data_IF_496749154578
#
_entry.id   IF_496749154578
#
_cell.length_a   1.000
_cell.length_b   1.000
_cell.length_c   1.000
_cell.angle_alpha   90.00
_cell.angle_beta   90.00
_cell.angle_gamma   90.00
#
_symmetry.space_group_name_H-M   'P 1'
#
loop_
_entity.id
_entity.type
_entity.pdbx_description
1 polymer ?
#
# COMPACT_ATOMS: atom_id res chain seq x y z
N UNK A 1 39.52 -35.32 35.36
CA UNK A 1 39.07 -34.57 35.88
C UNK A 1 39.51 -33.17 35.55
N UNK A 2 39.00 -32.43 34.22
CA UNK A 2 38.19 -31.26 34.24
C UNK A 2 38.41 -30.13 35.07
N UNK A 3 38.81 -29.19 34.29
CA UNK A 3 38.91 -27.93 34.56
C UNK A 3 38.60 -27.20 33.08
N UNK A 4 36.86 -27.04 32.64
CA UNK A 4 36.24 -26.52 32.02
C UNK A 4 36.56 -25.36 31.92
N UNK A 5 36.74 -24.51 30.65
CA UNK A 5 36.74 -22.95 30.59
C UNK A 5 35.60 -22.80 30.79
N UNK A 6 35.46 -21.15 30.83
CA UNK A 6 34.25 -20.34 30.26
C UNK A 6 33.21 -19.57 31.37
N UNK A 7 33.79 -18.81 32.19
CA UNK A 7 32.54 -17.78 32.53
C UNK A 7 33.48 -16.18 31.79
N UNK A 8 32.18 -15.89 30.87
CA UNK A 8 32.47 -14.39 30.24
C UNK A 8 30.88 -13.59 31.06
N UNK A 9 31.43 -12.90 31.68
CA UNK A 9 30.52 -12.11 32.52
C UNK A 9 30.22 -10.83 31.92
N UNK A 10 28.74 -10.65 30.86
CA UNK A 10 27.86 -9.29 30.54
C UNK A 10 28.44 -7.81 30.14
N UNK A 11 28.03 -7.10 28.98
CA UNK A 11 27.49 -6.75 28.67
C UNK A 11 27.00 -6.13 27.88
N UNK A 12 25.48 -5.52 28.09
CA UNK A 12 24.81 -5.18 27.03
C UNK A 12 24.92 -4.09 26.79
N UNK A 13 24.97 -4.36 25.16
CA UNK A 13 25.29 -2.84 23.89
C UNK A 13 24.02 -1.98 24.27
N UNK A 14 24.01 -0.84 25.16
CA UNK A 14 22.59 -0.27 25.04
C UNK A 14 22.20 0.82 23.42
N UNK A 15 21.57 0.61 23.51
CA UNK A 15 20.71 1.62 22.36
C UNK A 15 20.84 2.94 22.40
N UNK A 16 21.48 3.87 21.31
CA UNK A 16 21.58 5.45 21.27
C UNK A 16 20.33 6.11 21.86
N UNK A 17 21.03 6.83 23.11
CA UNK A 17 20.61 7.98 23.10
C UNK A 17 18.82 8.66 23.15
N UNK A 18 18.50 9.47 24.39
CA UNK A 18 17.54 10.22 24.80
C UNK A 18 17.02 11.28 24.15
N UNK A 19 15.60 11.54 24.06
CA UNK A 19 14.87 13.07 23.53
C UNK A 19 15.42 14.14 24.39
N UNK A 20 14.96 14.90 23.73
CA UNK A 20 14.06 16.58 24.19
C UNK A 20 15.20 17.80 24.30
N UNK A 21 15.32 18.49 23.47
CA UNK A 21 13.92 19.52 23.81
C UNK A 21 14.69 21.32 24.08
N UNK A 22 14.97 22.13 23.47
CA UNK A 22 14.23 23.18 22.89
C UNK A 22 14.82 24.35 22.71
N UNK A 23 14.59 25.07 20.95
CA UNK A 23 14.61 26.55 21.13
C UNK A 23 13.47 27.16 19.96
N UNK A 24 12.61 27.29 20.45
CA UNK A 24 11.72 28.36 19.63
C UNK A 24 12.14 29.39 19.09
N UNK A 25 12.36 30.05 17.92
CA UNK A 25 12.54 31.17 17.51
C UNK A 25 10.94 31.42 16.65
N UNK A 26 10.19 31.87 17.34
CA UNK A 26 8.73 32.69 16.50
C UNK A 26 9.58 33.40 15.15
N UNK A 27 9.67 33.66 14.34
CA UNK A 27 9.29 34.73 13.21
C UNK A 27 8.28 34.70 12.17
N UNK A 28 7.61 35.45 11.88
CA UNK A 28 6.25 34.94 10.57
C UNK A 28 6.86 35.29 9.16
N UNK A 29 6.33 35.12 8.52
CA UNK A 29 6.45 34.96 6.81
C UNK A 29 7.09 33.94 6.72
N UNK A 30 5.73 32.90 6.46
CA UNK A 30 6.13 31.68 5.79
C UNK A 30 6.09 32.11 4.47
N UNK A 31 7.50 32.53 4.20
CA UNK A 31 8.01 32.89 2.51
C UNK A 31 6.78 31.98 1.29
N UNK A 32 6.37 32.77 0.62
CA UNK A 32 5.89 31.88 -0.80
C UNK A 32 6.67 31.11 -1.23
N UNK A 33 7.99 31.57 -1.66
CA UNK A 33 8.92 30.94 -1.75
C UNK A 33 9.11 29.20 -1.08
N UNK A 34 8.81 28.99 -0.20
CA UNK A 34 9.20 27.80 0.31
C UNK A 34 8.16 26.36 0.21
N UNK A 35 6.99 27.13 -0.33
CA UNK A 35 5.61 26.62 -0.94
C UNK A 35 6.27 25.84 -2.14
N UNK A 36 7.04 26.59 -2.63
CA UNK A 36 7.24 25.94 -4.43
C UNK A 36 8.44 25.01 -4.09
N UNK A 37 9.31 24.72 -3.33
CA UNK A 37 10.45 24.45 -2.88
C UNK A 37 10.17 23.00 -2.21
N UNK A 38 8.53 22.80 -1.52
CA UNK A 38 8.66 21.63 -1.07
C UNK A 38 7.87 20.89 -2.41
N UNK A 39 6.85 21.39 -3.24
CA UNK A 39 6.50 20.76 -4.33
C UNK A 39 7.45 20.01 -5.77
N UNK A 40 8.41 20.61 -5.45
CA UNK A 40 10.01 20.59 -6.45
C UNK A 40 10.57 18.98 -6.05
N UNK A 41 10.85 18.78 -4.80
CA UNK A 41 11.52 17.45 -3.85
C UNK A 41 10.67 16.23 -4.13
N UNK A 42 9.29 15.85 -4.99
CA UNK A 42 8.66 14.79 -5.01
C UNK A 42 8.55 14.43 -6.71
N UNK A 43 9.95 14.23 -7.06
CA UNK A 43 10.35 13.54 -8.60
C UNK A 43 11.96 13.21 -8.48
N UNK A 44 12.55 11.82 -8.60
CA UNK A 44 11.67 10.63 -8.86
C UNK A 44 12.21 9.39 -8.35
N UNK A 45 11.90 8.55 -7.58
CA UNK A 45 12.70 7.48 -7.25
C UNK A 45 12.96 6.36 -8.53
N UNK A 46 14.08 6.73 -9.18
CA UNK A 46 14.27 6.08 -10.62
C UNK A 46 13.42 5.36 -11.18
N UNK A 47 13.00 5.65 -12.40
CA UNK A 47 12.44 4.43 -12.81
C UNK A 47 12.66 3.23 -13.14
N UNK A 48 12.63 2.44 -12.05
CA UNK A 48 13.02 1.14 -12.37
C UNK A 48 12.24 0.21 -13.48
N UNK A 49 11.25 0.70 -14.15
CA UNK A 49 9.83 -0.09 -14.19
C UNK A 49 9.71 -0.33 -15.68
N UNK A 50 9.66 -0.64 -16.55
CA UNK A 50 10.10 -0.59 -17.95
C UNK A 50 8.15 -0.65 -18.80
N UNK A 51 7.16 -1.26 -18.22
CA UNK A 51 6.16 -1.04 -18.12
C UNK A 51 5.11 0.05 -18.24
N UNK A 52 5.25 0.41 -19.56
CA UNK A 52 4.08 1.70 -19.69
C UNK A 52 3.07 1.97 -18.88
N UNK A 53 2.07 0.95 -19.57
CA UNK A 53 0.72 0.82 -18.89
C UNK A 53 1.09 0.97 -17.07
N UNK A 54 1.77 0.17 -16.77
CA UNK A 54 1.81 0.08 -14.71
C UNK A 54 2.06 1.70 -14.43
N UNK A 55 2.87 2.21 -15.35
CA UNK A 55 3.85 3.62 -14.69
C UNK A 55 2.43 4.80 -14.97
N UNK A 56 1.34 4.60 -16.79
CA UNK A 56 0.67 5.34 -16.31
C UNK A 56 -0.29 4.95 -15.10
N UNK A 57 -0.49 3.86 -15.07
CA UNK A 57 -1.91 3.76 -13.99
C UNK A 57 -1.37 4.43 -12.79
N UNK A 58 0.29 4.38 -12.06
CA UNK A 58 1.09 5.03 -10.60
C UNK A 58 0.46 6.59 -10.95
N UNK A 59 1.08 6.97 -12.12
CA UNK A 59 0.56 7.98 -12.28
C UNK A 59 -0.91 8.85 -12.27
N UNK A 60 -1.53 8.05 -12.44
CA UNK A 60 -3.02 8.48 -12.34
C UNK A 60 -3.44 8.34 -11.22
N UNK A 61 -3.13 7.44 -10.37
CA UNK A 61 -3.27 7.07 -8.83
C UNK A 61 -2.96 8.22 -8.00
N UNK A 62 -1.74 8.93 -8.71
CA UNK A 62 -0.80 10.03 -7.61
C UNK A 62 -1.54 11.36 -8.28
N UNK A 63 -2.10 11.50 -9.78
CA UNK A 63 -2.66 12.67 -9.67
C UNK A 63 -3.67 12.77 -9.15
N UNK A 64 -4.55 11.27 -8.90
CA UNK A 64 -6.17 11.48 -8.05
C UNK A 64 -6.10 11.68 -6.82
N UNK A 65 -5.25 11.18 -6.17
CA UNK A 65 -4.28 11.57 -4.48
C UNK A 65 -4.17 13.16 -4.54
N UNK A 66 -3.67 13.29 -5.20
CA UNK A 66 -3.29 15.07 -5.01
C UNK A 66 -4.62 16.14 -5.09
N UNK A 67 -5.40 15.55 -6.28
CA UNK A 67 -6.65 16.31 -6.14
C UNK A 67 -8.33 16.11 -5.09
N UNK A 68 -7.85 14.86 -4.79
CA UNK A 68 -9.01 14.20 -3.62
C UNK A 68 -8.16 14.33 -2.20
N UNK A 69 -6.89 14.29 -1.87
CA UNK A 69 -6.66 14.51 -0.92
C UNK A 69 -6.34 13.21 -0.30
N UNK A 70 -7.32 11.65 -0.24
CA UNK A 70 -7.16 10.44 -0.07
C UNK A 70 -5.54 10.17 -0.03
N UNK A 71 -5.25 9.77 1.31
CA UNK A 71 -4.04 8.89 1.23
C UNK A 71 -3.96 7.83 0.90
N UNK A 72 -5.26 7.09 0.62
CA UNK A 72 -5.24 5.42 0.30
C UNK A 72 -4.62 5.97 -0.91
N UNK A 73 -4.96 6.16 -1.94
CA UNK A 73 -4.50 6.33 -3.28
C UNK A 73 -3.01 5.92 -3.31
N UNK A 74 -2.37 7.32 -2.69
CA UNK A 74 -0.61 7.62 -2.31
C UNK A 74 -0.52 6.39 -2.14
N UNK A 75 -1.08 5.58 -0.57
CA UNK A 75 -0.27 4.18 -0.10
C UNK A 75 -0.32 2.89 -1.53
N UNK A 76 -1.29 3.22 -2.17
CA UNK A 76 -1.42 1.85 -3.44
C UNK A 76 -0.62 2.11 -4.40
N UNK A 77 -0.58 3.39 -4.58
CA UNK A 77 0.75 4.06 -5.62
C UNK A 77 1.79 3.21 -5.00
N UNK A 78 2.19 3.68 -3.83
CA UNK A 78 3.91 3.35 -3.26
C UNK A 78 4.22 2.00 -3.11
N UNK A 79 2.97 1.19 -3.17
CA UNK A 79 3.01 -0.08 -2.81
C UNK A 79 3.45 -1.13 -4.28
N UNK A 80 2.82 -0.49 -5.43
CA UNK A 80 2.49 -0.89 -6.87
C UNK A 80 4.19 -0.09 -7.28
N UNK A 81 4.48 0.96 -7.03
CA UNK A 81 6.35 1.40 -7.22
C UNK A 81 7.17 0.22 -6.59
N UNK A 82 6.48 -0.70 -6.07
CA UNK A 82 8.00 -1.82 -5.41
C UNK A 82 7.97 -2.44 -6.58
N UNK A 83 9.18 -3.43 -6.38
CA UNK A 83 9.57 -4.13 -7.60
C UNK A 83 8.09 -5.55 -7.60
N UNK A 84 7.77 -6.58 -8.48
CA UNK A 84 6.60 -7.15 -8.50
C UNK A 84 6.61 -8.29 -7.55
N UNK A 85 7.75 -8.89 -7.81
CA UNK A 85 8.10 -9.59 -6.35
C UNK A 85 7.67 -9.22 -4.59
N UNK A 86 7.79 -8.36 -4.45
CA UNK A 86 7.18 -7.59 -3.30
C UNK A 86 5.88 -6.79 -3.60
N UNK A 87 5.06 -7.39 -4.38
CA UNK A 87 3.37 -7.09 -4.26
C UNK A 87 2.82 -7.72 -3.80
N UNK A 88 1.70 -7.26 -3.11
CA UNK A 88 0.69 -8.31 -2.56
C UNK A 88 0.06 -9.49 -3.41
N UNK A 89 0.25 -10.64 -2.96
CA UNK A 89 -0.74 -11.72 -3.99
C UNK A 89 -1.05 -12.72 -2.96
N UNK A 90 -2.73 -11.82 -2.77
CA UNK A 90 -3.74 -12.54 -1.81
C UNK A 90 -4.06 -13.69 -2.35
N UNK A 91 -4.70 -14.68 -1.20
CA UNK A 91 -5.49 -15.32 -2.34
C UNK A 91 -7.06 -15.22 -1.95
N UNK A 92 -7.79 -15.79 -2.40
CA UNK A 92 -9.36 -15.94 -2.18
C UNK A 92 -9.75 -16.53 -0.72
N UNK A 93 -8.84 -17.37 0.12
CA UNK A 93 -8.98 -17.66 0.99
C UNK A 93 -8.10 -16.80 2.32
N UNK A 94 -7.89 -15.54 2.15
CA UNK A 94 -7.39 -14.66 3.00
C UNK A 94 -8.61 -13.46 2.69
N UNK A 95 -8.91 -13.23 1.63
CA UNK A 95 -9.88 -12.75 1.17
C UNK A 95 -11.11 -12.82 2.02
N UNK A 96 -11.76 -14.22 1.80
CA UNK A 96 -13.07 -14.58 2.76
C UNK A 96 -13.34 -14.31 4.31
N UNK A 97 -11.23 -14.67 4.76
CA UNK A 97 -11.20 -14.43 6.23
C UNK A 97 -11.62 -12.84 6.89
N UNK A 98 -11.07 -11.80 5.46
CA UNK A 98 -10.70 -10.68 6.21
C UNK A 98 -12.10 -9.79 5.70
N UNK A 99 -12.83 -10.11 4.55
CA UNK A 99 -13.79 -9.29 3.61
C UNK A 99 -15.37 -9.81 4.80
N UNK A 100 -15.16 -10.74 5.50
CA UNK A 100 -16.08 -10.76 6.31
C UNK A 100 -16.65 -9.27 7.03
N UNK A 101 -17.33 -8.66 6.89
CA UNK A 101 -18.07 -6.93 6.98
C UNK A 101 -16.95 -5.73 6.20
N UNK A 102 -16.66 -5.99 5.18
CA UNK A 102 -16.06 -5.01 4.76
C UNK A 102 -16.91 -4.84 2.92
N UNK A 103 -17.41 -4.28 2.44
CA UNK A 103 -17.78 -3.46 0.94
C UNK A 103 -17.17 -3.73 -0.06
N UNK A 104 -15.88 -3.17 0.11
CA UNK A 104 -14.61 -2.95 -1.14
C UNK A 104 -13.48 -2.72 -0.37
N UNK A 105 -12.89 -3.80 -1.13
CA UNK A 105 -11.38 -4.84 -1.02
C UNK A 105 -10.78 -4.48 -1.79
N UNK A 106 -9.26 -3.81 -2.00
CA UNK A 106 -8.39 -3.03 -2.51
C UNK A 106 -7.19 -4.18 -2.61
N UNK A 107 -6.64 -4.72 -3.51
CA UNK A 107 -5.34 -5.42 -3.79
C UNK A 107 -4.18 -4.72 -4.67
N UNK A 108 -3.06 -4.11 -4.26
CA UNK A 108 -2.46 -3.56 -4.94
C UNK A 108 -1.61 -4.31 -5.66
N UNK A 109 -2.23 -5.38 -6.29
CA UNK A 109 -1.00 -6.54 -7.06
C UNK A 109 -1.92 -7.56 -7.92
N UNK A 110 -1.63 -9.05 -7.47
CA UNK A 110 -2.53 -9.57 -8.14
C UNK A 110 -3.07 -10.71 -7.20
N UNK A 111 -4.29 -10.96 -7.37
CA UNK A 111 -5.68 -11.88 -6.72
C UNK A 111 -5.22 -13.01 -7.83
N UNK A 112 -4.34 -14.07 -6.89
CA UNK A 112 -5.05 -15.78 -6.69
C UNK A 112 -6.06 -16.43 -6.62
N UNK A 113 -6.66 -17.35 -7.85
CA UNK A 113 -7.52 -18.08 -7.57
C UNK A 113 -7.55 -19.20 -6.57
N UNK A 114 -6.73 -19.45 -5.45
CA UNK A 114 -6.62 -20.57 -4.37
C UNK A 114 -7.34 -20.73 -3.63
N UNK A 115 -8.55 -21.45 -2.99
CA UNK A 115 -9.20 -21.85 -2.03
C UNK A 115 -10.77 -21.16 -2.43
N UNK A 116 -11.90 -20.92 -1.64
CA UNK A 116 -13.31 -20.33 -1.30
C UNK A 116 -13.34 -19.32 -1.62
N UNK A 117 -14.19 -18.86 -2.25
CA UNK A 117 -14.69 -16.98 -1.17
C UNK A 117 -16.30 -17.71 -1.04
N UNK A 118 -16.30 -17.05 -0.03
CA UNK A 118 -17.16 -16.95 1.04
C UNK A 118 -17.63 -15.53 1.06
N UNK A 119 -18.60 -15.03 -0.08
CA UNK A 119 -19.03 -13.08 0.17
C UNK A 119 -19.50 -12.83 -0.99
N UNK A 120 -20.36 -11.54 -1.11
CA UNK A 120 -20.62 -10.66 -2.27
C UNK A 120 -20.65 -9.78 -1.95
N UNK A 121 -18.81 -9.39 -2.06
CA UNK A 121 -17.72 -8.50 -2.03
C UNK A 121 -17.36 -7.76 -3.37
N UNK A 122 -17.40 -6.36 -3.66
CA UNK A 122 -16.74 -5.71 -4.48
C UNK A 122 -15.14 -5.78 -4.00
N UNK A 123 -14.18 -6.68 -5.37
CA UNK A 123 -13.21 -6.60 -5.14
C UNK A 123 -12.30 -6.16 -6.60
N UNK A 124 -11.37 -5.21 -6.30
CA UNK A 124 -11.22 -4.32 -6.85
C UNK A 124 -8.96 -4.43 -6.85
N UNK A 125 -8.52 -5.20 -8.41
CA UNK A 125 -7.03 -5.54 -8.12
C UNK A 125 -6.81 -5.24 -9.22
N UNK A 126 -5.24 -4.81 -9.04
CA UNK A 126 -4.36 -4.66 -10.70
C UNK A 126 -4.87 -6.03 -11.68
N UNK A 127 -4.34 -6.90 -11.27
CA UNK A 127 -5.16 -8.38 -12.30
C UNK A 127 -5.75 -9.35 -11.14
N UNK A 128 -5.98 -10.13 -12.29
CA UNK A 128 -7.01 -11.19 -11.51
C UNK A 128 -6.66 -12.52 -12.14
N UNK A 129 -6.13 -13.79 -11.87
CA UNK A 129 -6.42 -14.94 -12.44
C UNK A 129 -7.53 -15.17 -12.57
N UNK A 130 -7.64 -16.22 -13.99
CA UNK A 130 -8.68 -16.70 -14.48
C UNK A 130 -9.86 -17.24 -13.83
N UNK A 131 -9.19 -18.21 -12.66
CA UNK A 131 -10.27 -18.78 -12.02
C UNK A 131 -10.10 -18.29 -10.68
N UNK A 132 -9.53 -16.96 -10.14
CA UNK A 132 -10.30 -15.97 -9.30
C UNK A 132 -11.41 -15.30 -9.60
N UNK A 133 -11.94 -14.95 -11.43
CA UNK A 133 -12.62 -14.45 -11.27
C UNK A 133 -13.84 -15.20 -11.37
N UNK A 134 -13.56 -16.43 -12.25
CA UNK A 134 -14.83 -17.35 -12.34
C UNK A 134 -15.46 -17.53 -10.69
N UNK A 135 -14.43 -17.81 -9.30
CA UNK A 135 -14.78 -18.26 -8.29
C UNK A 135 -15.12 -16.42 -7.61
N UNK A 136 -15.27 -15.51 -8.02
CA UNK A 136 -15.57 -14.78 -7.25
C UNK A 136 -17.39 -14.09 -7.84
N UNK A 137 -17.38 -14.22 -9.22
CA UNK A 137 -18.73 -14.51 -9.99
C UNK A 137 -19.82 -15.36 -9.55
N UNK A 138 -18.61 -16.84 -9.39
CA UNK A 138 -19.76 -18.00 -8.56
C UNK A 138 -20.25 -17.61 -7.12
N UNK A 139 -19.72 -16.71 -6.44
CA UNK A 139 -19.76 -16.55 -5.47
C UNK A 139 -20.56 -15.45 -5.28
N UNK A 140 -21.48 -14.81 -6.26
CA UNK A 140 -22.02 -13.45 -6.12
C UNK A 140 -20.89 -12.20 -6.20
N UNK A 141 -19.73 -12.25 -6.46
CA UNK A 141 -19.05 -10.86 -6.22
C UNK A 141 -19.03 -10.44 -7.35
N UNK A 142 -18.47 -8.88 -7.30
CA UNK A 142 -18.23 -7.98 -8.29
C UNK A 142 -16.60 -7.72 -8.58
N UNK A 143 -16.29 -8.46 -9.56
CA UNK A 143 -14.63 -8.49 -9.82
C UNK A 143 -14.75 -6.48 -10.64
N UNK A 144 -14.13 -6.07 -10.27
CA UNK A 144 -13.26 -4.50 -10.71
C UNK A 144 -11.88 -4.32 -10.98
N UNK A 145 -11.54 -3.24 -11.87
CA UNK A 145 -10.09 -2.69 -11.74
C UNK A 145 -10.24 -1.28 -10.93
N UNK A 146 -8.60 -0.92 -10.45
CA UNK A 146 -8.21 -0.02 -9.63
C UNK A 146 -8.83 1.23 -10.39
N UNK A 147 -9.12 1.62 -11.99
CA UNK A 147 -9.43 2.44 -12.78
C UNK A 147 -10.95 2.76 -12.65
N UNK A 148 -11.81 1.44 -12.39
CA UNK A 148 -13.16 1.66 -12.14
C UNK A 148 -13.69 1.95 -10.88
N UNK A 149 -12.94 1.36 -9.96
CA UNK A 149 -12.99 1.85 -8.74
C UNK A 149 -12.45 3.65 -7.94
N UNK A 150 -11.90 3.91 -9.00
CA UNK A 150 -11.21 5.35 -8.92
C UNK A 150 -12.71 6.60 -9.50
N UNK A 151 -13.68 5.71 -10.59
CA UNK A 151 -14.43 6.51 -11.01
C UNK A 151 -15.71 6.37 -9.83
N UNK A 152 -15.78 5.16 -10.08
CA UNK A 152 -16.83 4.96 -8.69
C UNK A 152 -17.06 5.48 -7.27
N UNK A 153 -16.18 5.77 -6.87
CA UNK A 153 -15.67 6.39 -5.42
C UNK A 153 -14.22 7.21 -5.49
N UNK A 154 -14.17 8.50 -5.71
CA UNK A 154 -13.02 9.34 -6.08
C UNK A 154 -12.48 9.56 -4.09
N UNK A 155 -13.36 9.70 -3.57
CA UNK A 155 -12.98 9.82 -2.03
C UNK A 155 -12.44 8.32 -1.30
N UNK A 156 -12.29 7.15 -1.83
CA UNK A 156 -11.82 5.98 -1.25
C UNK A 156 -12.10 5.98 0.41
N UNK A 157 -13.09 6.46 0.44
CA UNK A 157 -13.73 6.05 2.19
C UNK A 157 -14.21 4.31 2.42
N UNK A 158 -14.08 3.87 3.13
CA UNK A 158 -14.25 2.76 3.40
C UNK A 158 -13.71 1.57 2.69
N UNK A 159 -12.84 1.88 1.83
CA UNK A 159 -11.83 0.94 1.12
C UNK A 159 -10.83 0.04 1.78
N UNK A 160 -11.13 -1.45 1.87
CA UNK A 160 -10.33 -1.80 2.91
C UNK A 160 -8.50 -2.09 1.93
N UNK A 161 -7.27 -2.38 2.47
CA UNK A 161 -6.28 -2.37 1.22
C UNK A 161 -5.72 -4.24 2.00
N UNK A 162 -5.95 -5.29 0.67
CA UNK A 162 -5.37 -6.51 1.84
C UNK A 162 -4.45 -6.57 0.87
N UNK A 163 -3.44 -6.13 1.54
CA UNK A 163 -1.81 -5.97 1.16
C UNK A 163 -0.92 -7.34 2.03
#
# INVERSE_FOLDING_TARGET
MICFCISFEITCRPRRGPLQQTRWVHNGAVSRRLAQYIEGVTMSAQRVKTNEALIDTIDQLKAQSRNTGAALWRDVALRLEKSRSNWSQPNLSRLSRHAEGEKFVLVPGKLLGSGEVSGKQIVAAFSFSAGAREKIEAAGGETMTIAELMDKNPSGKGVFILG
#
